data_IF_189490345543
#
_entry.id   IF_189490345543
#
_cell.length_a   1.000
_cell.length_b   1.000
_cell.length_c   1.000
_cell.angle_alpha   90.00
_cell.angle_beta   90.00
_cell.angle_gamma   90.00
#
_symmetry.space_group_name_H-M   'P 1'
#
loop_
_entity.id
_entity.type
_entity.pdbx_description
1 polymer ?
#
# COMPACT_ATOMS: atom_id res chain seq x y z
N UNK A 1 1.30 -2.74 -16.46
CA UNK A 1 0.94 -1.87 -15.03
C UNK A 1 -0.63 -3.17 -14.33
N UNK A 2 -0.57 -3.26 -13.20
CA UNK A 2 -1.07 -4.18 -12.67
C UNK A 2 -2.42 -3.62 -12.03
N UNK A 3 -3.79 -3.96 -12.22
CA UNK A 3 -4.25 -3.48 -10.89
C UNK A 3 -4.61 -3.99 -9.32
N UNK A 4 -4.27 -3.71 -8.53
CA UNK A 4 -4.15 -4.16 -6.91
C UNK A 4 -5.81 -3.25 -6.43
N UNK A 5 -5.73 -4.12 -5.38
CA UNK A 5 -6.70 -3.76 -4.11
C UNK A 5 -6.23 -4.31 -3.07
N UNK A 6 -6.29 -2.86 -1.76
CA UNK A 6 -5.52 -3.54 -0.79
C UNK A 6 -6.49 -3.99 0.25
N UNK A 7 -5.99 -5.15 0.71
CA UNK A 7 -7.01 -5.77 1.74
C UNK A 7 -6.73 -5.67 3.14
N UNK A 8 -5.59 -6.10 3.13
CA UNK A 8 -5.33 -5.51 4.99
C UNK A 8 -3.80 -4.87 4.93
N UNK A 9 -3.40 -4.20 5.85
CA UNK A 9 -1.98 -3.16 6.30
C UNK A 9 -1.88 -3.66 7.64
N UNK A 10 -0.57 -4.08 7.60
CA UNK A 10 0.26 -4.42 8.64
C UNK A 10 0.97 -2.91 9.40
N UNK A 11 1.55 -2.66 8.43
CA UNK A 11 2.35 -1.15 8.70
C UNK A 11 2.60 -0.61 7.62
N UNK A 12 3.06 0.58 8.03
CA UNK A 12 3.68 1.70 7.11
C UNK A 12 5.25 2.09 7.50
N UNK A 13 5.95 2.51 6.67
CA UNK A 13 7.47 2.98 7.36
C UNK A 13 8.15 4.23 6.05
N UNK A 14 8.88 4.87 6.71
CA UNK A 14 9.23 5.16 5.33
C UNK A 14 10.62 4.71 4.41
N UNK A 15 10.27 5.72 2.96
CA UNK A 15 11.73 4.67 2.07
C UNK A 15 12.76 5.03 2.42
N UNK A 16 13.51 4.50 3.06
CA UNK A 16 14.77 4.90 2.91
C UNK A 16 15.57 4.53 1.92
N UNK A 17 15.15 3.72 0.83
CA UNK A 17 15.59 2.77 0.46
C UNK A 17 15.74 3.48 -1.03
N UNK A 18 17.08 3.15 -2.07
CA UNK A 18 17.29 3.68 -3.65
C UNK A 18 16.65 2.68 -4.33
N UNK A 19 15.05 2.58 -4.30
CA UNK A 19 14.97 1.79 -5.30
C UNK A 19 14.89 2.35 -6.85
N UNK A 20 14.64 1.17 -7.97
CA UNK A 20 14.77 2.02 -9.49
C UNK A 20 13.30 2.41 -9.57
N UNK A 21 12.38 3.37 -8.97
CA UNK A 21 10.94 3.88 -9.22
C UNK A 21 11.49 4.34 -10.47
N UNK A 22 10.02 3.69 -11.19
CA UNK A 22 10.06 4.76 -12.19
C UNK A 22 9.36 5.82 -12.20
N UNK A 23 8.57 6.19 -11.45
CA UNK A 23 8.02 7.46 -11.03
C UNK A 23 8.69 8.06 -9.97
N UNK A 24 9.75 9.07 -10.37
CA UNK A 24 10.11 9.92 -9.02
C UNK A 24 9.22 10.86 -9.05
N UNK A 25 8.85 10.98 -7.42
CA UNK A 25 7.80 11.98 -6.83
C UNK A 25 8.78 12.95 -6.71
N UNK A 26 8.50 14.39 -6.68
CA UNK A 26 8.96 15.12 -5.73
C UNK A 26 8.74 15.62 -3.96
N UNK A 27 8.49 13.96 -3.83
CA UNK A 27 8.19 13.76 -2.13
C UNK A 27 8.34 12.69 -1.93
N UNK A 28 8.74 12.48 -0.92
CA UNK A 28 9.58 10.65 -0.16
C UNK A 28 8.49 9.85 -0.62
N UNK A 29 8.54 8.59 -0.63
CA UNK A 29 7.59 7.35 -0.73
C UNK A 29 7.57 7.05 0.30
N UNK A 30 6.43 6.03 0.85
CA UNK A 30 6.19 5.73 2.14
C UNK A 30 6.10 3.72 1.74
N UNK A 31 6.62 3.00 2.33
CA UNK A 31 6.27 1.55 2.37
C UNK A 31 5.44 0.97 2.86
N UNK A 32 4.11 0.23 2.32
CA UNK A 32 2.85 -0.15 3.28
C UNK A 32 3.49 -1.53 2.97
N UNK A 33 3.19 -2.55 3.95
CA UNK A 33 3.53 -3.67 4.23
C UNK A 33 1.78 -4.17 4.24
N UNK A 34 1.55 -4.90 3.52
CA UNK A 34 0.05 -5.92 4.06
C UNK A 34 0.23 -6.90 2.89
N UNK A 35 -1.43 -7.08 2.62
CA UNK A 35 -1.91 -8.08 1.59
C UNK A 35 -2.94 -7.16 0.70
N UNK A 36 -2.36 -7.58 -0.39
CA UNK A 36 -2.92 -7.25 -1.43
C UNK A 36 -4.24 -7.98 -2.61
N UNK A 37 -4.93 -7.81 -3.23
CA UNK A 37 -6.14 -8.72 -4.51
C UNK A 37 -4.87 -8.30 -5.36
N UNK A 38 -4.91 -8.68 -6.78
CA UNK A 38 -4.39 -8.78 -7.78
C UNK A 38 -5.82 -9.31 -8.92
N UNK A 39 -6.11 -7.79 -9.63
CA UNK A 39 -7.55 -7.66 -10.22
C UNK A 39 -7.32 -8.90 -11.18
N UNK A 40 -6.34 -9.11 -11.68
CA UNK A 40 -6.12 -9.94 -13.17
C UNK A 40 -6.30 -11.40 -12.67
N UNK A 41 -5.60 -11.77 -11.69
CA UNK A 41 -5.44 -13.32 -10.75
C UNK A 41 -6.63 -13.38 -9.99
N UNK A 42 -7.15 -12.98 -9.16
CA UNK A 42 -7.77 -12.99 -8.12
C UNK A 42 -7.11 -13.90 -6.92
N UNK A 43 -5.94 -13.68 -7.20
CA UNK A 43 -4.81 -13.96 -6.14
C UNK A 43 -4.59 -13.21 -4.91
N UNK A 44 -4.71 -13.67 -3.87
CA UNK A 44 -4.50 -12.72 -2.58
C UNK A 44 -3.18 -13.03 -2.85
N UNK A 45 -2.03 -12.26 -1.82
CA UNK A 45 -0.85 -11.92 -1.72
C UNK A 45 0.15 -11.17 -0.77
N UNK A 46 0.90 -11.42 0.04
CA UNK A 46 1.52 -10.26 1.16
C UNK A 46 2.38 -9.24 -0.01
N UNK A 47 2.47 -8.00 0.13
CA UNK A 47 3.35 -7.32 -0.88
C UNK A 47 3.89 -6.12 -0.04
N UNK A 48 4.79 -4.94 -0.04
CA UNK A 48 5.39 -4.17 0.04
C UNK A 48 4.42 -2.66 -1.15
N UNK A 49 3.53 -2.06 -1.23
CA UNK A 49 3.47 -1.14 -1.65
C UNK A 49 3.39 0.44 -1.34
N UNK A 50 4.57 0.62 -2.31
CA UNK A 50 5.45 2.01 -2.32
C UNK A 50 4.31 3.40 -2.93
N UNK A 51 4.19 3.95 -2.04
CA UNK A 51 3.01 5.13 -2.32
C UNK A 51 3.68 6.17 -1.74
N UNK A 52 3.00 7.53 -2.20
CA UNK A 52 3.17 8.50 -1.05
C UNK A 52 2.16 9.62 -0.57
N UNK A 53 2.73 10.32 0.74
CA UNK A 53 1.30 10.67 1.48
C UNK A 53 -0.14 10.98 0.91
N UNK A 54 0.20 11.48 -0.15
CA UNK A 54 -0.86 11.59 -0.60
C UNK A 54 -2.35 10.97 -1.10
N UNK A 55 -1.44 9.51 -1.77
CA UNK A 55 -1.86 8.65 -2.51
C UNK A 55 -2.13 7.82 -0.63
N UNK A 56 -1.74 7.75 -0.06
CA UNK A 56 -2.09 6.84 1.25
C UNK A 56 -3.33 7.76 1.39
N UNK A 57 -3.34 8.81 2.04
CA UNK A 57 -4.60 9.80 2.39
C UNK A 57 -6.03 8.72 1.07
N UNK A 58 -5.68 9.09 0.30
CA UNK A 58 -6.69 8.75 -1.11
C UNK A 58 -7.17 7.75 -0.53
N UNK A 59 -6.33 6.42 0.08
CA UNK A 59 -6.58 4.99 0.30
C UNK A 59 -7.55 4.94 1.65
N UNK A 60 -6.95 5.72 2.63
CA UNK A 60 -8.29 5.04 3.81
C UNK A 60 -8.14 6.59 4.27
N UNK A 61 -8.12 8.05 3.77
CA UNK A 61 -8.73 9.21 4.23
C UNK A 61 -10.44 8.72 4.15
N UNK A 62 -11.30 9.74 4.94
CA UNK A 62 -12.58 9.86 5.34
C UNK A 62 -13.00 7.94 5.99
N UNK A 63 -12.48 6.96 5.56
CA UNK A 63 -12.98 5.41 5.96
C UNK A 63 -12.76 5.37 7.63
N UNK A 64 -12.59 6.18 8.39
CA UNK A 64 -12.05 6.13 9.88
C UNK A 64 -11.18 5.22 10.58
N UNK A 65 -10.36 4.81 9.53
CA UNK A 65 -9.14 4.73 9.39
C UNK A 65 -8.13 5.45 10.94
N UNK A 66 -7.65 5.23 11.64
CA UNK A 66 -6.86 5.65 12.32
C UNK A 66 -5.54 4.76 12.51
N UNK A 67 -4.78 5.92 12.15
CA UNK A 67 -2.88 5.37 12.17
C UNK A 67 -2.26 6.37 13.63
N UNK A 68 -1.31 5.31 14.15
CA UNK A 68 -0.65 5.48 15.18
C UNK A 68 0.91 5.52 15.03
N UNK A 69 1.78 6.57 15.32
CA UNK A 69 3.05 6.34 15.49
C UNK A 69 3.75 5.10 16.15
N UNK A 70 4.19 4.59 16.26
CA UNK A 70 5.27 4.04 17.16
C UNK A 70 6.81 3.30 16.97
N UNK A 71 7.43 3.87 17.13
CA UNK A 71 9.06 4.56 16.65
C UNK A 71 8.80 4.49 15.06
N UNK A 72 9.56 4.35 14.16
CA UNK A 72 9.55 4.50 13.26
C UNK A 72 8.44 3.81 11.98
N UNK A 73 7.52 3.47 12.55
CA UNK A 73 6.40 2.16 12.07
C UNK A 73 5.05 3.45 12.28
N UNK A 74 4.56 3.06 11.40
CA UNK A 74 2.89 3.69 11.40
C UNK A 74 2.06 2.19 11.45
N UNK A 75 1.16 1.96 12.15
CA UNK A 75 0.29 0.93 12.27
C UNK A 75 -1.16 1.64 12.50
N UNK A 76 -2.04 0.32 12.09
CA UNK A 76 -3.70 0.93 12.38
C UNK A 76 -4.22 0.88 14.03
N UNK A 77 -4.36 1.98 14.36
CA UNK A 77 -4.50 1.97 16.01
C UNK A 77 -5.59 0.66 16.15
N UNK A 78 -6.23 0.33 15.45
CA UNK A 78 -7.24 -0.98 15.60
C UNK A 78 -7.30 -1.72 14.20
N UNK A 79 -7.73 -3.30 14.89
CA UNK A 79 -8.04 -3.79 13.47
C UNK A 79 -8.95 -3.53 13.25
N UNK A 80 -8.72 -3.79 11.79
CA UNK A 80 -10.00 -3.06 10.73
C UNK A 80 -11.12 -3.70 10.44
N UNK A 81 -12.33 -2.94 10.76
CA UNK A 81 -13.63 -3.81 10.43
C UNK A 81 -13.98 -4.26 9.25
N UNK A 82 -14.91 -5.28 8.87
CA UNK A 82 -15.57 -5.60 7.56
C UNK A 82 -15.97 -4.64 6.78
N UNK A 83 -16.05 -3.44 7.27
CA UNK A 83 -16.74 -2.38 6.47
C UNK A 83 -15.33 -1.10 5.97
N UNK A 84 -14.28 -1.49 6.86
CA UNK A 84 -13.31 -0.63 6.66
C UNK A 84 -12.58 -1.78 5.62
N UNK A 85 -12.50 -2.61 5.80
CA UNK A 85 -11.52 -3.56 4.68
C UNK A 85 -12.28 -3.51 3.59
N UNK A 86 -13.86 -3.86 3.50
CA UNK A 86 -14.41 -3.12 2.22
C UNK A 86 -14.14 -2.55 1.56
N UNK A 87 -14.05 -1.06 2.23
CA UNK A 87 -13.97 0.35 1.49
C UNK A 87 -12.68 0.73 0.97
N UNK A 88 -11.27 -0.03 1.44
CA UNK A 88 -10.03 -0.16 1.35
C UNK A 88 -9.79 -0.76 -0.01
N UNK A 89 -10.95 -1.83 -0.08
CA UNK A 89 -10.78 -2.94 -1.03
C UNK A 89 -11.50 -2.35 -2.72
N UNK A 90 -12.42 -1.44 -2.56
CA UNK A 90 -13.00 -0.38 -3.33
C UNK A 90 -12.57 0.44 -4.17
N UNK A 91 -10.53 0.51 -3.61
CA UNK A 91 -9.98 1.23 -4.24
C UNK A 91 -9.27 0.85 -5.29
N UNK A 92 -9.47 1.42 -6.50
CA UNK A 92 -8.55 0.58 -7.40
C UNK A 92 -7.34 1.40 -7.31
N UNK A 93 -6.70 0.83 -7.48
CA UNK A 93 -4.64 1.00 -7.26
C UNK A 93 -4.04 0.63 -8.58
N UNK A 94 -3.75 1.22 -9.50
CA UNK A 94 -3.16 1.18 -10.69
C UNK A 94 -1.50 1.02 -10.32
N UNK A 95 -0.62 0.08 -10.17
CA UNK A 95 0.55 -0.36 -9.76
C UNK A 95 1.36 -1.04 -10.42
N UNK A 96 3.10 -0.79 -10.39
CA UNK A 96 3.88 -1.52 -11.20
C UNK A 96 4.51 -2.18 -10.60
N UNK A 97 5.13 -3.60 -10.69
CA UNK A 97 5.72 -4.23 -9.71
C UNK A 97 7.18 -3.90 -10.52
N UNK A 98 7.97 -3.29 -9.13
CA UNK A 98 9.10 -2.96 -9.44
C UNK A 98 9.95 -4.10 -8.87
N UNK A 99 10.05 -5.02 -8.67
CA UNK A 99 10.85 -6.10 -7.83
C UNK A 99 10.24 -6.79 -6.94
N UNK A 100 10.86 -8.18 -6.46
CA UNK A 100 10.71 -8.68 -5.09
C UNK A 100 11.65 -8.42 -4.46
N UNK A 101 11.21 -8.68 -3.07
CA UNK A 101 12.38 -8.68 -1.91
C UNK A 101 13.26 -10.31 -1.79
N UNK A 102 14.09 -10.05 -1.25
CA UNK A 102 15.08 -11.39 -0.17
C UNK A 102 13.80 -12.46 0.02
N UNK A 103 12.56 -11.98 0.28
CA UNK A 103 11.82 -12.84 1.13
C UNK A 103 10.75 -13.07 0.30
N UNK A 104 11.08 -12.94 -1.16
CA UNK A 104 10.07 -13.41 -2.26
C UNK A 104 9.05 -12.48 -1.92
N UNK A 105 8.39 -11.61 -0.92
CA UNK A 105 7.60 -10.48 -1.30
C UNK A 105 7.28 -9.54 -2.24
N UNK A 106 6.52 -9.83 -3.34
CA UNK A 106 6.13 -8.89 -4.15
C UNK A 106 6.13 -6.91 -3.89
N UNK A 107 7.09 -6.37 -4.91
CA UNK A 107 7.08 -4.81 -4.45
C UNK A 107 6.38 -4.01 -5.69
N UNK A 108 5.21 -3.28 -5.29
CA UNK A 108 4.14 -2.46 -6.11
C UNK A 108 4.30 -0.72 -5.82
N UNK A 109 4.73 -0.77 -7.23
CA UNK A 109 4.93 1.42 -7.01
C UNK A 109 3.47 1.55 -7.58
N UNK A 110 2.61 2.50 -6.80
CA UNK A 110 1.48 2.93 -7.41
C UNK A 110 1.41 4.51 -7.79
N UNK A 111 1.11 3.87 -9.28
CA UNK A 111 1.04 5.27 -10.23
C UNK A 111 -0.27 5.69 -10.19
N UNK A 112 -1.12 5.54 -9.93
CA UNK A 112 -2.16 5.82 -9.88
C UNK A 112 -3.64 5.51 -9.27
N UNK A 113 -4.31 6.53 -8.28
CA UNK A 113 -5.45 6.00 -7.41
C UNK A 113 -6.44 5.92 -8.26
N UNK A 114 -7.58 5.73 -8.27
CA UNK A 114 -9.00 6.02 -9.05
C UNK A 114 -10.19 6.12 -8.03
#
# INVERSE_FOLDING_TARGET
>A
MKEIHLINIDYIEQNTEKLPFKYKPEVPKLKLYGEVLISETEEEEEAIVFLTQKQLNQIIGGKGIEIVSEEDKWYVKHPLSKDQIKQIGLVDIEAELIGTTNNNLKCFEVVEIK
#
